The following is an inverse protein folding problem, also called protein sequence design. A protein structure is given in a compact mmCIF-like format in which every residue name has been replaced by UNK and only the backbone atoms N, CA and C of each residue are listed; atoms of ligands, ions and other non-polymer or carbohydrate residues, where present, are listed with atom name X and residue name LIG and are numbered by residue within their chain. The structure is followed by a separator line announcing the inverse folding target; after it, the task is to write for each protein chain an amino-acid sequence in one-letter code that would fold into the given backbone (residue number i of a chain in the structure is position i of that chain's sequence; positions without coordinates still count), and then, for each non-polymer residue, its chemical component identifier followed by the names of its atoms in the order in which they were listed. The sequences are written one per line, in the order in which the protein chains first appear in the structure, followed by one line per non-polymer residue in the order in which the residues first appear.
data_IF_879238578394
#
_entry.id   IF_879238578394
#
_cell.length_a   1.000
_cell.length_b   1.000
_cell.length_c   1.000
_cell.angle_alpha   90.00
_cell.angle_beta   90.00
_cell.angle_gamma   90.00
#
_symmetry.space_group_name_H-M   'P 1'
#
loop_
_entity.id
_entity.type
_entity.pdbx_description
1 polymer ?
#
# COMPACT_ATOMS: atom_id res chain seq x y z
N UNK A 1 -5.51 2.23 32.74
CA UNK A 1 -4.86 2.40 31.51
C UNK A 1 -3.63 2.86 30.70
N UNK A 2 -3.19 1.85 30.08
CA UNK A 2 -2.09 1.66 29.63
C UNK A 2 -2.10 2.79 27.90
N UNK A 3 -1.19 3.39 27.96
CA UNK A 3 -1.85 4.53 26.61
C UNK A 3 -0.40 4.17 26.01
N UNK A 4 -0.47 4.06 24.69
CA UNK A 4 0.81 3.87 23.52
C UNK A 4 0.42 5.11 22.64
N UNK A 5 1.77 5.90 22.38
CA UNK A 5 1.73 6.89 21.49
C UNK A 5 2.91 6.44 20.24
N UNK A 6 2.57 6.44 19.11
CA UNK A 6 3.46 6.18 18.22
C UNK A 6 3.88 7.55 17.70
N UNK A 7 5.12 8.12 17.45
CA UNK A 7 5.59 8.63 16.69
C UNK A 7 6.78 8.62 15.43
N UNK A 8 6.12 9.06 14.54
CA UNK A 8 7.18 9.06 12.88
C UNK A 8 7.70 10.11 12.46
N UNK A 9 8.96 10.21 11.96
CA UNK A 9 9.44 11.43 11.18
C UNK A 9 8.78 11.64 9.63
N UNK A 10 8.03 12.51 9.50
CA UNK A 10 7.74 12.53 8.37
C UNK A 10 8.85 12.26 7.23
N UNK A 11 8.54 11.60 6.02
CA UNK A 11 8.38 10.77 4.66
C UNK A 11 7.75 11.43 3.64
N UNK A 12 8.21 12.34 2.70
CA UNK A 12 7.87 12.62 1.65
C UNK A 12 7.89 11.63 0.84
N UNK A 13 6.97 10.46 0.47
CA UNK A 13 6.82 9.52 -0.31
C UNK A 13 6.31 10.61 -2.01
N UNK A 14 7.23 9.28 -2.81
CA UNK A 14 6.37 9.43 -4.04
C UNK A 14 5.05 9.72 -4.43
N UNK A 15 4.63 10.26 -5.17
CA UNK A 15 3.09 10.08 -6.03
C UNK A 15 2.48 10.55 -4.79
N UNK A 16 2.74 11.55 -3.89
CA UNK A 16 1.63 11.96 -2.73
C UNK A 16 1.59 13.11 -2.49
N UNK A 17 0.65 13.67 -2.06
CA UNK A 17 0.34 15.21 -1.86
C UNK A 17 1.74 16.19 -1.53
N UNK A 18 2.59 15.10 -0.45
CA UNK A 18 3.68 15.99 -0.02
C UNK A 18 5.30 15.37 -0.25
N UNK A 19 5.22 14.98 -1.67
CA UNK A 19 6.18 14.70 -2.59
C UNK A 19 7.13 15.91 -2.95
N UNK A 20 6.86 17.55 -3.30
CA UNK A 20 7.22 18.17 -2.93
C UNK A 20 8.07 18.97 -1.70
N UNK A 21 7.70 18.71 -0.28
CA UNK A 21 7.86 18.88 0.44
C UNK A 21 8.98 18.52 1.23
N UNK A 22 10.20 19.37 1.49
CA UNK A 22 11.24 18.97 2.20
C UNK A 22 11.09 18.22 3.46
N UNK A 23 12.06 16.61 3.86
CA UNK A 23 11.98 16.59 5.11
C UNK A 23 12.68 17.87 5.86
N UNK A 24 12.21 18.20 7.60
CA UNK A 24 12.96 18.92 8.34
C UNK A 24 14.52 18.26 8.40
N UNK A 25 15.75 18.76 8.61
CA UNK A 25 17.11 18.58 8.93
C UNK A 25 16.82 17.18 9.92
N UNK A 26 17.73 16.26 10.07
CA UNK A 26 17.70 15.25 10.99
C UNK A 26 17.98 15.61 12.51
N UNK A 27 18.89 17.01 12.88
CA UNK A 27 19.28 17.67 13.60
C UNK A 27 18.05 17.77 14.53
N UNK A 28 17.29 18.46 13.92
CA UNK A 28 15.95 19.11 14.29
C UNK A 28 14.87 18.52 14.65
N UNK A 29 14.72 17.26 13.98
CA UNK A 29 13.83 15.58 14.05
C UNK A 29 14.49 15.28 15.63
N UNK A 30 15.46 14.37 15.75
CA UNK A 30 16.61 14.22 16.67
C UNK A 30 16.06 14.78 18.02
N UNK A 31 16.10 16.27 18.33
CA UNK A 31 16.06 17.07 18.95
C UNK A 31 14.09 17.18 19.76
N UNK A 32 13.36 17.26 18.88
CA UNK A 32 11.87 17.13 18.73
C UNK A 32 11.09 15.32 19.34
N UNK A 33 12.04 14.38 18.55
CA UNK A 33 11.83 12.90 19.03
C UNK A 33 11.85 13.13 20.33
N UNK A 34 13.19 13.14 20.42
CA UNK A 34 13.74 13.30 22.07
C UNK A 34 12.91 14.24 23.28
N UNK A 35 12.54 15.28 23.03
CA UNK A 35 11.43 16.39 23.82
C UNK A 35 10.32 15.62 23.66
N UNK A 36 9.70 14.90 22.85
CA UNK A 36 8.34 14.50 22.74
C UNK A 36 8.36 12.87 23.65
N UNK A 37 9.51 12.31 23.71
CA UNK A 37 9.95 10.99 24.34
C UNK A 37 9.98 11.30 26.12
N UNK A 38 10.76 12.38 26.70
CA UNK A 38 10.36 13.22 27.58
C UNK A 38 9.48 13.43 28.05
N UNK A 39 8.74 14.09 27.56
CA UNK A 39 7.31 14.21 28.23
C UNK A 39 6.23 12.97 27.89
N UNK A 40 6.16 12.31 27.03
CA UNK A 40 5.22 11.46 27.21
C UNK A 40 5.51 10.46 28.49
N UNK A 41 7.08 10.26 28.04
CA UNK A 41 7.79 9.24 29.71
C UNK A 41 6.97 10.36 31.10
N UNK A 42 7.38 11.51 31.34
CA UNK A 42 6.43 11.63 32.50
C UNK A 42 5.16 11.75 32.43
N UNK A 43 4.39 11.37 31.76
CA UNK A 43 2.81 11.20 31.89
C UNK A 43 2.32 9.57 31.88
N UNK A 44 3.58 8.42 31.75
CA UNK A 44 3.67 7.50 31.85
C UNK A 44 2.80 7.19 30.95
N UNK A 45 2.93 7.31 29.51
CA UNK A 45 2.61 6.65 28.18
C UNK A 45 3.98 5.88 27.72
N UNK A 46 3.40 4.63 26.88
CA UNK A 46 4.71 4.23 26.15
C UNK A 46 4.55 4.81 25.09
N UNK A 47 6.09 5.28 24.96
CA UNK A 47 6.63 5.52 23.41
C UNK A 47 6.94 4.94 22.71
N UNK A 48 6.28 4.67 21.21
CA UNK A 48 6.93 4.21 20.14
C UNK A 48 7.72 5.16 18.97
N UNK A 49 8.80 5.05 18.73
CA UNK A 49 9.13 5.92 17.78
C UNK A 49 9.75 5.15 16.72
N UNK A 50 9.86 5.36 15.63
CA UNK A 50 10.65 5.19 14.45
C UNK A 50 12.00 5.98 14.65
N UNK A 51 12.99 5.05 13.86
CA UNK A 51 14.07 5.52 14.18
C UNK A 51 14.68 6.56 13.00
N UNK A 52 15.07 7.86 13.52
CA UNK A 52 15.19 9.13 12.60
C UNK A 52 16.15 9.00 11.67
N UNK A 53 17.61 8.32 11.74
CA UNK A 53 18.12 7.85 10.77
C UNK A 53 17.47 7.25 9.58
N UNK A 54 16.73 6.19 9.79
CA UNK A 54 16.56 5.25 8.64
C UNK A 54 14.87 6.05 8.18
N UNK A 55 14.45 6.81 8.70
CA UNK A 55 13.09 7.78 8.20
C UNK A 55 14.28 8.71 7.48
N UNK A 56 15.38 9.27 7.33
CA UNK A 56 16.17 10.55 6.54
C UNK A 56 16.41 9.15 5.40
N UNK A 57 17.18 8.07 5.39
CA UNK A 57 17.51 7.41 4.20
C UNK A 57 15.95 7.36 3.19
N UNK A 58 15.17 7.03 4.08
CA UNK A 58 13.83 6.51 3.48
C UNK A 58 13.39 7.96 2.52
N UNK A 59 13.63 9.01 3.04
CA UNK A 59 13.14 10.23 2.25
C UNK A 59 13.65 10.81 1.37
N UNK A 60 15.80 10.30 1.52
CA UNK A 60 16.64 10.50 0.35
C UNK A 60 15.86 9.55 -0.25
N UNK A 61 16.07 8.10 -0.49
CA UNK A 61 15.58 7.27 -1.72
C UNK A 61 14.15 7.54 -2.30
N UNK A 62 13.04 7.81 -1.07
CA UNK A 62 11.52 8.21 -1.93
C UNK A 62 12.33 9.60 -3.19
N UNK A 63 12.98 10.65 -3.34
CA UNK A 63 13.25 11.43 -4.12
C UNK A 63 14.36 11.16 -4.90
N UNK A 64 14.89 10.11 -4.88
CA UNK A 64 16.39 10.13 -5.16
C UNK A 64 16.25 9.97 -6.73
N UNK A 65 17.23 10.31 -7.56
CA UNK A 65 17.09 9.53 -9.11
C UNK A 65 18.47 8.90 -9.16
N UNK A 66 18.90 7.93 -10.66
CA UNK A 66 19.82 7.47 -10.51
C UNK A 66 21.12 7.75 -10.24
N UNK A 67 21.57 9.23 -9.28
CA UNK A 67 22.92 9.57 -9.09
C UNK A 67 23.46 8.82 -7.52
N UNK A 68 21.85 8.34 -7.37
CA UNK A 68 21.93 7.29 -6.26
C UNK A 68 22.99 6.18 -5.80
N UNK A 69 22.35 5.82 -7.30
CA UNK A 69 23.04 4.34 -7.29
C UNK A 69 24.45 4.69 -6.70
N UNK A 70 25.63 5.13 -6.81
CA UNK A 70 26.45 5.12 -6.62
C UNK A 70 26.81 4.80 -4.95
N UNK A 71 25.71 5.85 -4.10
CA UNK A 71 25.55 5.70 -2.98
C UNK A 71 25.27 4.30 -2.51
N UNK A 72 24.22 3.35 -3.16
CA UNK A 72 23.80 2.20 -3.07
C UNK A 72 25.06 1.44 -2.39
N UNK A 73 25.24 1.13 -4.21
CA UNK A 73 26.52 0.42 -4.53
C UNK A 73 27.99 0.43 -3.56
N UNK A 74 27.81 1.74 -2.76
CA UNK A 74 29.39 1.97 -1.52
C UNK A 74 28.58 1.42 -0.53
N UNK A 75 27.17 1.80 -0.08
CA UNK A 75 26.99 1.32 1.31
C UNK A 75 26.85 -0.36 1.39
N UNK A 76 26.30 -1.01 0.15
CA UNK A 76 26.52 -2.37 0.07
C UNK A 76 27.74 -2.77 -0.12
N UNK A 77 29.23 -1.99 -0.39
CA UNK A 77 30.32 -2.53 -0.62
C UNK A 77 30.92 -2.79 1.02
N UNK A 78 30.24 -1.71 1.90
CA UNK A 78 30.54 -1.33 3.02
C UNK A 78 29.81 -2.69 4.55
N UNK A 79 29.12 -3.62 3.28
CA UNK A 79 28.42 -4.44 4.31
C UNK A 79 26.81 -4.50 5.08
N UNK A 80 26.25 -3.09 4.37
CA UNK A 80 24.73 -2.64 4.62
C UNK A 80 24.13 -3.81 3.40
N UNK A 81 23.05 -4.27 4.49
CA UNK A 81 21.95 -5.44 4.27
C UNK A 81 20.88 -5.81 5.46
N UNK A 82 20.17 -6.05 4.49
CA UNK A 82 18.40 -5.87 5.64
C UNK A 82 18.36 -4.80 6.70
N UNK A 83 18.65 -3.75 5.99
CA UNK A 83 18.45 -2.84 6.63
C UNK A 83 17.28 -1.81 7.11
N UNK A 84 16.32 -2.69 6.35
CA UNK A 84 14.57 -2.30 6.81
C UNK A 84 14.59 -3.29 8.47
N UNK A 85 15.52 -3.79 8.70
CA UNK A 85 15.38 -4.52 10.21
C UNK A 85 16.57 -3.43 10.96
N UNK A 86 15.90 -3.12 12.26
CA UNK A 86 16.85 -2.39 12.97
C UNK A 86 18.07 -3.23 13.90
N UNK A 87 17.95 -4.43 14.04
CA UNK A 87 19.28 -4.98 14.47
C UNK A 87 20.40 -5.16 12.90
N UNK A 88 19.75 -4.91 12.10
CA UNK A 88 21.14 -4.83 11.01
C UNK A 88 21.61 -3.29 10.55
N UNK A 89 20.44 -2.52 10.81
CA UNK A 89 20.66 -1.41 10.32
C UNK A 89 21.93 -0.63 10.85
N UNK A 90 22.67 -0.16 10.41
CA UNK A 90 24.16 0.52 10.52
C UNK A 90 24.22 1.80 10.04
N UNK A 91 23.75 3.14 10.76
CA UNK A 91 23.70 4.54 9.74
C UNK A 91 25.08 4.50 9.50
N UNK A 92 26.43 4.20 10.36
CA UNK A 92 27.54 5.10 10.62
C UNK A 92 28.33 4.38 8.67
N UNK A 93 27.76 3.41 8.75
CA UNK A 93 28.26 2.78 6.90
C UNK A 93 27.67 3.93 5.84
N UNK A 94 26.41 4.04 6.04
CA UNK A 94 25.48 5.19 5.34
C UNK A 94 26.39 6.53 5.29
N UNK A 95 27.03 7.01 6.21
CA UNK A 95 27.60 8.33 6.61
C UNK A 95 28.88 8.00 5.95
N UNK A 96 29.95 6.97 5.90
CA UNK A 96 30.78 6.65 5.40
C UNK A 96 30.71 6.33 4.00
N UNK A 97 29.62 6.18 3.38
CA UNK A 97 29.49 5.57 1.88
C UNK A 97 29.12 7.12 1.38
N UNK A 98 28.35 8.24 1.45
CA UNK A 98 28.04 9.66 1.72
C UNK A 98 29.61 10.06 1.50
N UNK A 99 30.19 10.58 2.31
CA UNK A 99 31.64 10.74 2.25
C UNK A 99 32.30 10.37 1.40
N UNK A 100 32.66 8.65 0.94
CA UNK A 100 33.49 8.29 0.08
C UNK A 100 33.04 8.60 -1.32
N UNK A 101 31.75 8.83 -1.40
CA UNK A 101 30.79 8.85 -2.66
C UNK A 101 30.80 10.64 -3.10
N UNK A 102 31.03 11.47 -2.27
CA UNK A 102 30.70 12.48 -2.06
C UNK A 102 29.04 12.89 -1.93
N UNK A 103 28.49 12.35 -2.33
CA UNK A 103 26.76 12.44 -2.46
C UNK A 103 26.47 13.30 -1.02
N UNK A 104 25.66 14.30 -1.13
CA UNK A 104 24.91 15.01 -0.20
C UNK A 104 23.14 14.43 -0.36
N UNK A 105 23.28 13.05 0.38
CA UNK A 105 21.71 12.83 0.97
C UNK A 105 21.24 13.85 0.87
N UNK A 106 21.45 15.09 2.23
CA UNK A 106 20.64 15.77 2.52
C UNK A 106 19.93 17.13 1.32
N UNK A 107 20.37 16.98 0.40
CA UNK A 107 20.00 17.66 -0.54
C UNK A 107 18.59 16.75 -1.02
N UNK A 108 18.64 15.55 -1.21
CA UNK A 108 17.53 15.11 -1.61
C UNK A 108 16.38 15.02 -0.68
N UNK A 109 16.91 14.70 0.58
CA UNK A 109 16.11 14.70 2.24
C UNK A 109 15.52 16.03 2.43
N UNK A 110 15.59 17.39 2.38
CA UNK A 110 15.65 18.87 2.52
C UNK A 110 14.71 19.27 1.93
N UNK A 111 15.10 19.21 0.43
CA UNK A 111 14.87 19.95 -0.39
C UNK A 111 13.61 20.12 -0.64
N UNK A 112 12.74 21.33 -0.25
CA UNK A 112 11.36 21.69 -0.90
C UNK A 112 11.17 21.82 -2.43
N UNK A 113 10.26 21.09 -3.17
CA UNK A 113 10.12 21.59 -4.88
C UNK A 113 9.13 22.27 -4.89
N UNK A 114 9.26 23.24 -5.97
CA UNK A 114 8.07 23.87 -6.75
C UNK A 114 7.25 22.63 -7.54
N UNK A 115 5.83 22.96 -7.22
CA UNK A 115 4.64 22.07 -7.80
C UNK A 115 4.83 21.55 -9.35
N UNK A 116 5.49 23.10 -10.26
CA UNK A 116 5.67 22.72 -11.22
C UNK A 116 6.89 21.66 -11.55
N UNK A 117 7.83 22.17 -10.71
CA UNK A 117 9.27 21.42 -10.97
C UNK A 117 9.19 19.42 -11.22
N UNK A 118 9.68 19.17 -12.13
CA UNK A 118 9.89 18.03 -12.95
C UNK A 118 10.96 16.44 -11.36
N UNK A 119 10.00 15.56 -10.79
CA UNK A 119 10.36 14.76 -9.94
C UNK A 119 10.73 13.43 -10.69
N UNK A 120 11.70 13.11 -9.92
CA UNK A 120 12.59 11.95 -10.71
C UNK A 120 11.44 10.88 -10.86
N UNK A 121 10.71 10.63 -9.68
CA UNK A 121 9.71 9.56 -10.30
C UNK A 121 8.25 9.61 -10.89
N UNK A 122 8.36 10.90 -11.42
CA UNK A 122 7.32 11.23 -12.52
C UNK A 122 7.72 10.46 -13.64
N UNK A 123 8.23 9.53 -14.10
CA UNK A 123 8.24 8.14 -14.81
C UNK A 123 7.89 7.26 -14.83
N UNK A 124 6.80 7.23 -13.65
CA UNK A 124 5.94 6.15 -13.27
C UNK A 124 4.76 6.78 -13.36
N UNK A 125 3.94 6.24 -14.15
CA UNK A 125 2.15 6.49 -14.12
C UNK A 125 1.55 5.78 -12.85
N UNK A 126 0.74 6.41 -11.76
CA UNK A 126 0.06 5.68 -10.51
C UNK A 126 -0.98 5.77 -10.97
N UNK A 127 -1.59 6.46 -11.98
CA UNK A 127 -3.17 6.49 -12.65
C UNK A 127 -3.69 7.78 -11.52
N UNK A 128 -3.24 8.64 -10.43
CA UNK A 128 -3.11 9.60 -9.72
C UNK A 128 -2.59 10.91 -10.23
N UNK A 129 -3.34 12.00 -11.16
CA UNK A 129 -3.37 12.82 -11.80
C UNK A 129 -2.11 14.01 -10.85
N UNK A 130 -0.97 14.23 -11.42
CA UNK A 130 -0.21 15.15 -11.03
C UNK A 130 -0.70 16.68 -10.28
N UNK A 131 -2.00 17.55 -11.34
CA UNK A 131 -2.82 18.24 -10.64
C UNK A 131 -3.75 18.13 -9.53
N UNK A 132 -3.98 17.02 -9.50
CA UNK A 132 -5.02 16.24 -8.08
C UNK A 132 -4.13 16.58 -6.92
N UNK A 133 -2.78 15.86 -7.19
CA UNK A 133 -1.70 15.98 -6.09
C UNK A 133 -1.94 17.56 -5.70
N UNK A 134 -1.25 18.56 -6.31
CA UNK A 134 -1.08 20.02 -6.52
C UNK A 134 -1.85 20.33 -5.26
N UNK A 135 -3.74 20.36 -5.72
CA UNK A 135 -4.17 20.81 -5.06
C UNK A 135 -4.78 20.15 -3.57
N UNK A 136 -4.29 18.85 -3.57
CA UNK A 136 -4.57 18.74 -2.28
C UNK A 136 -2.71 18.69 -1.00
N UNK A 137 -1.68 19.12 -2.28
CA UNK A 137 -1.06 19.69 -1.17
C UNK A 137 -1.30 21.45 -0.88
N UNK A 138 -1.79 21.85 -1.68
CA UNK A 138 -2.51 23.15 -1.33
C UNK A 138 -3.40 23.13 0.17
N UNK A 139 -4.12 22.11 -0.50
CA UNK A 139 -5.28 22.02 1.04
C UNK A 139 -4.57 21.93 1.95
N UNK A 140 -3.76 20.84 1.70
CA UNK A 140 -3.02 20.35 3.36
C UNK A 140 -2.03 21.73 3.81
N UNK A 141 -1.76 22.46 3.24
CA UNK A 141 -1.10 23.62 4.14
C UNK A 141 -2.09 24.87 4.53
N UNK A 142 -3.22 24.69 4.02
CA UNK A 142 -4.20 25.79 4.04
C UNK A 142 -5.19 25.17 5.49
N UNK A 143 -4.42 23.80 5.61
CA UNK A 143 -5.48 23.29 6.86
C UNK A 143 -6.71 22.72 6.14
N UNK A 144 -7.21 22.59 5.12
CA UNK A 144 -8.62 22.44 4.31
C UNK A 144 -8.61 20.64 4.17
N UNK A 145 -9.46 20.04 4.25
CA UNK A 145 -9.91 18.73 4.66
C UNK A 145 -10.79 18.42 3.13
N UNK A 146 -10.05 17.51 2.86
CA UNK A 146 -10.75 16.78 1.08
C UNK A 146 -11.77 15.51 2.22
N UNK A 147 -13.00 15.84 1.07
CA UNK A 147 -13.92 14.58 2.19
C UNK A 147 -13.87 13.19 1.33
N UNK A 148 -14.30 12.21 2.17
CA UNK A 148 -14.49 11.16 1.60
C UNK A 148 -15.28 11.21 0.06
N UNK A 149 -13.75 10.09 -0.76
CA UNK A 149 -14.01 9.73 -1.91
C UNK A 149 -15.32 8.65 -2.30
N UNK A 150 -15.74 7.94 -1.66
CA UNK A 150 -16.44 7.19 -1.46
C UNK A 150 -18.31 7.84 -2.03
N UNK A 151 -18.02 9.22 -1.44
CA UNK A 151 -19.21 10.05 -0.90
C UNK A 151 -19.51 10.96 -2.63
N UNK A 152 -18.40 11.58 -2.31
CA UNK A 152 -18.22 12.50 -3.57
C UNK A 152 -16.33 12.61 -4.33
N UNK A 153 -16.77 12.26 -5.95
CA UNK A 153 -15.21 12.04 -6.79
C UNK A 153 -14.95 13.38 -6.96
N UNK A 154 -13.45 13.18 -6.27
CA UNK A 154 -12.81 14.60 -6.52
C UNK A 154 -11.66 14.24 -7.77
N UNK A 155 -11.91 13.71 -9.01
CA UNK A 155 -11.24 13.62 -10.20
C UNK A 155 -9.82 13.23 -9.53
N UNK A 156 -9.44 12.17 -9.16
CA UNK A 156 -8.12 11.90 -8.67
C UNK A 156 -7.50 11.70 -9.83
N UNK A 157 -8.29 10.90 -10.98
CA UNK A 157 -7.20 10.71 -11.94
C UNK A 157 -8.05 8.83 -12.25
N UNK A 158 -7.65 8.40 -11.05
CA UNK A 158 -7.93 6.72 -10.80
C UNK A 158 -9.76 6.78 -11.46
N UNK A 159 -9.44 5.88 -12.62
CA UNK A 159 -10.68 5.88 -13.50
C UNK A 159 -11.82 4.80 -12.63
N UNK A 160 -12.04 5.16 -11.19
CA UNK A 160 -12.76 4.01 -10.53
C UNK A 160 -14.36 3.93 -11.06
N UNK A 161 -14.51 2.70 -11.19
CA UNK A 161 -15.72 2.04 -11.36
C UNK A 161 -16.68 2.23 -10.61
N UNK A 162 -17.79 3.20 -10.88
CA UNK A 162 -18.79 3.51 -9.53
C UNK A 162 -19.37 2.46 -8.95
N UNK A 163 -19.30 2.65 -7.78
CA UNK A 163 -19.90 2.15 -6.57
C UNK A 163 -20.35 3.90 -5.70
N UNK A 164 -20.74 4.30 -6.70
CA UNK A 164 -21.27 5.79 -5.77
C UNK A 164 -22.97 4.83 -5.74
N UNK A 165 -23.31 4.28 -4.93
CA UNK A 165 -24.20 4.00 -3.84
C UNK A 165 -24.94 5.52 -3.40
N UNK A 166 -26.08 5.84 -4.50
CA UNK A 166 -27.00 6.63 -4.55
C UNK A 166 -26.93 7.69 -3.02
N UNK A 167 -25.88 8.67 -2.93
CA UNK A 167 -25.87 9.55 -1.80
C UNK A 167 -26.59 11.16 -1.81
N UNK A 168 -27.84 10.34 -3.07
CA UNK A 168 -28.92 11.47 -2.73
C UNK A 168 -28.76 12.78 -3.34
N UNK A 169 -27.63 13.21 -3.70
CA UNK A 169 -27.41 14.84 -4.13
C UNK A 169 -27.26 14.79 -5.97
N UNK A 170 -28.57 14.29 -6.64
CA UNK A 170 -28.68 14.72 -8.18
C UNK A 170 -28.18 15.87 -8.54
N UNK A 171 -27.32 16.16 -9.30
CA UNK A 171 -27.32 17.64 -9.58
C UNK A 171 -28.49 17.15 -11.02
N UNK A 172 -29.75 17.71 -11.18
CA UNK A 172 -31.03 17.52 -11.84
C UNK A 172 -30.84 17.85 -13.24
N UNK A 173 -30.80 16.84 -14.02
CA UNK A 173 -30.57 16.54 -16.08
C UNK A 173 -32.19 15.66 -16.12
N UNK A 174 -32.94 16.52 -16.75
CA UNK A 174 -34.24 15.70 -16.71
C UNK A 174 -33.90 15.05 -18.45
N UNK A 175 -34.47 13.85 -18.07
CA UNK A 175 -35.68 13.26 -19.43
C UNK A 175 -34.92 11.74 -19.66
N UNK A 176 -36.53 11.10 -19.74
CA UNK A 176 -36.56 9.64 -20.50
C UNK A 176 -36.51 8.44 -19.57
N UNK A 177 -37.45 8.06 -19.29
CA UNK A 177 -36.93 6.52 -18.78
C UNK A 177 -37.14 5.66 -19.42
N UNK A 178 -37.11 3.96 -19.12
CA UNK A 178 -37.57 2.56 -18.98
C UNK A 178 -37.10 1.69 -17.87
N UNK A 179 -38.29 1.64 -17.32
CA UNK A 179 -38.38 0.56 -16.38
C UNK A 179 -37.61 -0.88 -16.79
N UNK A 180 -36.99 -1.57 -15.93
CA UNK A 180 -36.74 -2.83 -15.97
C UNK A 180 -36.62 -3.50 -14.67
N UNK A 181 -37.43 -4.60 -14.18
CA UNK A 181 -37.54 -5.39 -12.81
C UNK A 181 -36.40 -6.14 -12.64
N UNK A 182 -35.74 -5.75 -11.61
CA UNK A 182 -35.23 -6.67 -10.82
C UNK A 182 -35.42 -7.85 -10.11
N UNK A 183 -35.23 -8.62 -10.44
CA UNK A 183 -35.76 -10.11 -10.46
C UNK A 183 -35.10 -10.22 -9.05
N UNK A 184 -35.45 -10.76 -8.31
CA UNK A 184 -34.63 -10.82 -7.08
C UNK A 184 -34.17 -12.22 -6.86
N UNK A 185 -32.84 -12.39 -6.53
CA UNK A 185 -31.51 -12.90 -5.79
C UNK A 185 -31.60 -13.02 -5.11
N UNK A 186 -32.18 -12.15 -3.79
CA UNK A 186 -32.26 -12.22 -2.42
C UNK A 186 -32.88 -13.05 -1.69
N UNK A 187 -33.31 -14.27 -2.10
CA UNK A 187 -34.33 -15.03 -0.99
C UNK A 187 -33.79 -16.73 -1.19
N UNK A 188 -32.67 -16.85 -1.28
CA UNK A 188 -32.19 -18.55 -1.40
C UNK A 188 -30.86 -18.57 -0.68
N UNK A 189 -29.83 -17.70 -0.39
CA UNK A 189 -28.89 -18.16 -0.30
C UNK A 189 -28.74 -18.50 1.63
N UNK A 190 -29.49 -17.93 2.66
CA UNK A 190 -29.21 -18.27 4.36
C UNK A 190 -29.35 -19.39 4.53
N UNK A 191 -29.57 -20.73 3.69
CA UNK A 191 -29.43 -21.94 4.20
C UNK A 191 -28.11 -22.78 3.06
N UNK A 192 -27.20 -22.57 2.86
CA UNK A 192 -26.35 -23.66 2.23
C UNK A 192 -24.94 -23.41 3.14
N UNK A 193 -25.16 -25.00 3.63
CA UNK A 193 -24.10 -25.32 4.44
C UNK A 193 -22.76 -25.23 3.67
N UNK A 194 -21.38 -24.41 4.38
CA UNK A 194 -20.41 -24.40 3.66
C UNK A 194 -20.06 -25.63 3.24
N UNK A 195 -19.18 -25.46 2.45
CA UNK A 195 -18.42 -27.26 1.09
C UNK A 195 -17.05 -26.41 1.17
N UNK A 196 -16.03 -27.66 1.37
CA UNK A 196 -14.33 -27.46 1.57
C UNK A 196 -14.39 -28.01 0.58
N UNK A 197 -13.19 -27.47 -0.36
CA UNK A 197 -13.05 -27.82 -1.38
C UNK A 197 -11.33 -27.72 -1.62
N UNK A 198 -11.00 -28.76 -2.01
CA UNK A 198 -9.37 -28.55 -2.45
C UNK A 198 -9.15 -28.62 -4.03
N UNK A 199 -8.30 -27.29 -4.32
CA UNK A 199 -8.29 -26.86 -5.82
C UNK A 199 -6.65 -27.15 -6.18
N UNK A 200 -6.23 -27.88 -7.01
CA UNK A 200 -5.09 -28.32 -7.60
C UNK A 200 -5.16 -27.00 -8.85
N UNK A 201 -3.59 -26.25 -8.38
CA UNK A 201 -3.04 -25.36 -9.43
C UNK A 201 -1.79 -25.53 -10.36
N UNK A 202 -1.47 -24.73 -11.42
CA UNK A 202 -0.30 -24.70 -11.74
C UNK A 202 0.57 -23.16 -11.31
N UNK A 203 1.53 -22.97 -11.09
CA UNK A 203 2.54 -21.86 -11.05
C UNK A 203 3.84 -22.15 -12.03
N UNK A 204 3.70 -21.66 -13.34
CA UNK A 204 4.83 -21.71 -13.83
C UNK A 204 4.80 -20.67 -15.00
N UNK A 205 5.18 -20.32 -15.92
CA UNK A 205 6.13 -20.01 -16.81
C UNK A 205 6.30 -18.12 -16.10
N UNK A 206 5.62 -16.69 -16.52
CA UNK A 206 6.12 -15.64 -15.44
C UNK A 206 5.00 -15.59 -14.11
N UNK A 207 4.41 -16.76 -14.14
CA UNK A 207 3.86 -16.45 -12.82
C UNK A 207 4.74 -17.20 -11.67
N UNK A 208 6.21 -18.09 -11.93
CA UNK A 208 6.71 -18.14 -10.90
C UNK A 208 7.55 -17.63 -10.11
N UNK A 209 7.76 -15.94 -10.84
CA UNK A 209 8.21 -14.72 -10.04
C UNK A 209 7.80 -14.34 -9.29
N UNK A 210 5.91 -14.84 -9.19
CA UNK A 210 5.34 -14.04 -8.21
C UNK A 210 5.81 -14.93 -6.53
N UNK A 211 6.02 -13.78 -5.63
CA UNK A 211 6.42 -13.89 -4.18
C UNK A 211 4.72 -14.96 -3.76
N UNK A 212 5.01 -15.53 -2.57
CA UNK A 212 3.71 -16.02 -2.02
C UNK A 212 2.72 -15.31 -1.54
N UNK A 213 2.83 -14.45 -1.29
CA UNK A 213 1.62 -12.94 -1.05
C UNK A 213 1.42 -12.52 -2.79
N UNK A 214 1.82 -12.38 -3.51
CA UNK A 214 1.39 -11.79 -4.40
C UNK A 214 0.81 -13.22 -5.29
N UNK A 215 0.84 -14.11 -5.01
CA UNK A 215 0.02 -15.48 -5.55
C UNK A 215 -1.05 -15.36 -5.31
N UNK A 216 -1.31 -15.26 -3.83
CA UNK A 216 -2.43 -15.22 -2.86
C UNK A 216 -3.57 -14.01 -3.20
N UNK A 217 -3.11 -13.18 -3.32
CA UNK A 217 -3.45 -11.93 -3.89
C UNK A 217 -4.18 -12.05 -5.44
N UNK A 218 -3.53 -12.39 -6.02
CA UNK A 218 -3.84 -12.87 -7.67
C UNK A 218 -5.13 -13.95 -7.59
N UNK A 219 -4.85 -15.11 -7.04
CA UNK A 219 -5.63 -15.92 -6.75
C UNK A 219 -6.84 -15.35 -6.38
N UNK A 220 -6.73 -14.57 -5.18
CA UNK A 220 -8.08 -14.05 -4.80
C UNK A 220 -8.73 -13.17 -6.05
N UNK A 221 -7.70 -12.18 -6.37
CA UNK A 221 -8.53 -11.24 -7.40
C UNK A 221 -9.02 -12.27 -8.55
N UNK A 222 -8.73 -13.27 -8.83
CA UNK A 222 -9.05 -14.06 -9.98
C UNK A 222 -10.48 -14.66 -9.29
N UNK A 223 -10.41 -15.06 -8.12
CA UNK A 223 -11.49 -15.91 -7.49
C UNK A 223 -12.93 -14.73 -7.33
N UNK A 224 -12.30 -13.95 -7.05
CA UNK A 224 -13.39 -12.34 -6.99
C UNK A 224 -14.12 -11.90 -8.16
N UNK A 225 -13.21 -12.20 -9.40
CA UNK A 225 -13.71 -12.08 -10.73
C UNK A 225 -14.62 -12.96 -11.68
N UNK A 226 -14.18 -14.45 -11.19
CA UNK A 226 -15.13 -15.50 -11.08
C UNK A 226 -16.52 -15.63 -10.13
N UNK A 227 -16.72 -14.28 -9.79
CA UNK A 227 -17.76 -14.30 -8.69
C UNK A 227 -17.99 -15.38 -7.51
N UNK A 228 -16.91 -16.58 -7.15
CA UNK A 228 -16.71 -17.24 -6.53
C UNK A 228 -17.07 -16.72 -5.01
N UNK A 229 -18.43 -17.37 -4.26
CA UNK A 229 -18.74 -17.23 -2.86
C UNK A 229 -17.96 -17.50 -2.14
N UNK A 230 -16.61 -17.00 -1.77
CA UNK A 230 -15.87 -17.23 -0.82
C UNK A 230 -16.53 -16.99 0.98
N UNK A 231 -15.90 -17.91 1.56
CA UNK A 231 -16.58 -17.44 2.87
C UNK A 231 -15.52 -17.31 3.82
N UNK A 232 -15.74 -15.91 4.67
CA UNK A 232 -14.78 -15.33 5.14
C UNK A 232 -14.99 -15.24 6.95
N UNK A 233 -13.96 -15.08 7.58
CA UNK A 233 -13.69 -15.38 9.04
C UNK A 233 -15.05 -14.17 9.82
N UNK A 234 -14.92 -14.64 10.91
CA UNK A 234 -16.07 -13.72 11.27
C UNK A 234 -15.70 -12.52 12.65
N UNK A 235 -14.50 -12.17 12.63
CA UNK A 235 -13.54 -11.38 13.04
C UNK A 235 -13.39 -9.95 12.84
N UNK A 236 -12.80 -8.69 13.51
CA UNK A 236 -13.01 -7.45 13.18
C UNK A 236 -12.00 -7.37 11.86
N UNK A 237 -11.66 -8.04 11.15
CA UNK A 237 -10.63 -8.37 10.13
C UNK A 237 -11.17 -9.37 9.19
N UNK A 238 -12.39 -9.36 8.66
CA UNK A 238 -13.22 -10.94 7.70
C UNK A 238 -11.73 -11.26 6.87
N UNK A 239 -11.22 -12.29 6.63
CA UNK A 239 -10.52 -12.78 5.86
C UNK A 239 -10.85 -13.96 5.26
N UNK A 240 -10.84 -14.38 4.09
CA UNK A 240 -11.12 -15.62 3.31
C UNK A 240 -11.03 -16.65 3.63
N UNK A 241 -11.77 -17.65 4.02
CA UNK A 241 -11.24 -18.98 4.46
C UNK A 241 -10.41 -19.46 3.71
N UNK A 242 -9.00 -19.54 3.12
CA UNK A 242 -8.49 -20.53 2.36
C UNK A 242 -7.18 -21.06 3.52
N UNK A 243 -6.45 -21.93 2.90
CA UNK A 243 -5.42 -22.12 3.31
C UNK A 243 -4.93 -23.01 2.32
N UNK A 244 -3.14 -22.18 2.48
CA UNK A 244 -2.46 -22.97 1.13
C UNK A 244 -1.38 -23.87 1.87
N UNK A 245 -1.00 -24.75 0.92
CA UNK A 245 0.36 -25.73 1.04
C UNK A 245 1.58 -24.87 1.06
N UNK A 246 2.63 -25.44 1.93
CA UNK A 246 3.81 -24.36 1.83
C UNK A 246 4.63 -23.76 0.97
N UNK A 247 4.92 -22.46 0.91
CA UNK A 247 5.23 -21.74 0.34
C UNK A 247 6.36 -21.63 -0.92
N UNK A 248 6.71 -22.02 -2.09
CA UNK A 248 7.41 -22.09 -2.95
C UNK A 248 8.54 -21.12 -2.76
N UNK A 249 9.37 -21.34 -3.07
CA UNK A 249 10.60 -19.80 -3.54
C UNK A 249 10.22 -18.93 -4.72
N UNK A 250 10.81 -17.74 -4.84
CA UNK A 250 10.45 -17.09 -5.88
C UNK A 250 11.37 -18.03 -7.09
N UNK A 251 11.26 -18.03 -8.18
CA UNK A 251 11.65 -18.20 -9.50
C UNK A 251 11.27 -20.11 -9.65
N UNK A 252 10.47 -20.73 -8.75
CA UNK A 252 10.15 -21.82 -8.16
C UNK A 252 8.81 -22.06 -8.98
N UNK A 253 9.34 -22.77 -10.01
CA UNK A 253 7.69 -23.71 -10.69
C UNK A 253 6.79 -24.55 -9.91
N UNK A 254 5.80 -24.69 -9.42
CA UNK A 254 4.82 -25.60 -9.08
C UNK A 254 4.08 -26.14 -10.26
N UNK A 255 3.67 -27.24 -10.20
CA UNK A 255 2.72 -27.65 -11.11
C UNK A 255 1.93 -28.60 -10.43
N UNK A 256 1.74 -29.04 -9.08
CA UNK A 256 0.49 -29.20 -8.71
C UNK A 256 0.63 -28.93 -7.17
N UNK A 257 0.42 -27.91 -7.20
CA UNK A 257 0.17 -27.04 -6.14
C UNK A 257 -1.16 -27.34 -5.38
N UNK A 258 -1.61 -27.10 -4.02
CA UNK A 258 -2.68 -27.33 -3.55
C UNK A 258 -3.09 -26.48 -2.75
N UNK A 259 -4.47 -25.95 -2.66
CA UNK A 259 -5.07 -24.99 -1.61
C UNK A 259 -5.84 -25.28 -1.21
N UNK A 260 -6.94 -25.57 0.01
CA UNK A 260 -8.02 -25.64 0.30
C UNK A 260 -9.07 -24.83 0.67
N UNK A 261 -10.51 -24.52 0.34
CA UNK A 261 -11.15 -23.07 0.68
C UNK A 261 -12.66 -23.96 1.00
N UNK A 262 -13.26 -22.97 1.61
CA UNK A 262 -14.45 -22.65 2.11
C UNK A 262 -15.59 -22.31 0.98
N UNK A 263 -16.50 -22.58 0.66
CA UNK A 263 -17.51 -21.44 -0.56
C UNK A 263 -18.91 -21.73 -0.17
N UNK A 264 -19.73 -20.65 -0.41
CA UNK A 264 -21.31 -21.09 0.15
C UNK A 264 -22.07 -21.10 -1.21
N UNK A 265 -22.67 -22.16 -1.50
CA UNK A 265 -23.63 -22.10 -3.02
C UNK A 265 -24.59 -20.99 -2.82
N UNK A 266 -25.31 -21.38 -3.90
CA UNK A 266 -24.98 -21.86 -5.34
C UNK A 266 -23.45 -21.80 -5.75
N UNK A 267 -23.14 -22.90 -5.99
CA UNK A 267 -22.01 -22.86 -7.03
C UNK A 267 -21.83 -24.02 -8.31
N UNK A 268 -21.99 -23.84 -9.29
CA UNK A 268 -21.58 -24.88 -10.36
C UNK A 268 -20.40 -25.59 -10.45
N UNK A 269 -19.75 -26.67 -9.65
CA UNK A 269 -18.74 -27.56 -9.87
C UNK A 269 -18.21 -27.48 -11.27
N UNK A 270 -18.96 -28.34 -12.08
CA UNK A 270 -19.03 -28.57 -13.18
C UNK A 270 -19.00 -27.76 -14.46
N UNK A 271 -19.48 -26.48 -13.81
CA UNK A 271 -18.84 -25.04 -14.93
C UNK A 271 -17.22 -25.04 -14.52
N UNK A 272 -17.38 -24.93 -12.95
CA UNK A 272 -15.90 -24.32 -13.02
C UNK A 272 -14.65 -25.15 -13.36
N UNK A 273 -15.02 -26.36 -13.17
CA UNK A 273 -13.90 -27.55 -13.79
C UNK A 273 -13.65 -27.81 -15.35
N UNK A 274 -14.67 -27.10 -15.95
CA UNK A 274 -14.74 -26.99 -17.70
C UNK A 274 -14.30 -25.74 -18.24
N UNK A 275 -14.11 -24.43 -17.32
CA UNK A 275 -13.99 -23.22 -18.10
C UNK A 275 -12.35 -22.11 -17.13
N UNK A 276 -11.55 -22.75 -17.03
CA UNK A 276 -10.44 -22.64 -16.48
C UNK A 276 -9.61 -23.86 -16.73
#
# INVERSE_FOLDING_TARGET
VKINVDVSPFVPKSHTPFQWHGQENVESIKRKMKYLKEIFRKKRFEFKGHREDMSFLEAVFARGDERLSPLIEKAWSLGCRLDAWGETFDFQKWTQAMEETGINAAAYAEKTYGTDERLSWDIIDTGVSKDFLCKEYQRAISGEKTSDCRKVCHACGLKCKEQMQDTGYRIQDKKGGIQNQKIHASCIVHHASAIRIRVEFSKAGVLKYLSHLELVTALFRAMRRAEISLRYSQGFHPSPKVSFGPALGVGIAGIKEYFDMEITPPFDIDYFIRSM
#
